data_IF_591897104553
#
_entry.id   IF_591897104553
#
_cell.length_a   1.000
_cell.length_b   1.000
_cell.length_c   1.000
_cell.angle_alpha   90.00
_cell.angle_beta   90.00
_cell.angle_gamma   90.00
#
_symmetry.space_group_name_H-M   'P 1'
#
loop_
_entity.id
_entity.type
_entity.pdbx_description
1 polymer ?
#
# COMPACT_ATOMS: atom_id res chain seq x y z
N UNK A 1 47.95 -53.89 -35.35
CA UNK A 1 47.78 -52.77 -35.87
C UNK A 1 45.94 -53.16 -36.44
N UNK A 2 45.31 -52.28 -35.54
CA UNK A 2 43.61 -52.55 -35.28
C UNK A 2 42.70 -51.56 -35.48
N UNK A 3 42.27 -51.74 -36.98
CA UNK A 3 41.42 -50.40 -37.29
C UNK A 3 39.88 -50.70 -36.50
N UNK A 4 39.53 -49.69 -35.68
CA UNK A 4 37.92 -49.80 -35.25
C UNK A 4 37.25 -48.33 -35.44
N UNK A 5 36.91 -47.62 -36.27
CA UNK A 5 35.24 -47.76 -36.10
C UNK A 5 34.57 -46.80 -35.21
N UNK A 6 33.98 -45.86 -35.65
CA UNK A 6 33.07 -44.71 -35.05
C UNK A 6 31.67 -45.42 -34.41
N UNK A 7 31.07 -44.68 -33.77
CA UNK A 7 30.89 -43.16 -33.48
C UNK A 7 30.25 -42.76 -32.34
N UNK A 8 29.66 -41.43 -31.75
CA UNK A 8 29.05 -41.47 -31.14
C UNK A 8 28.63 -39.98 -30.20
N UNK A 9 28.17 -38.86 -31.04
CA UNK A 9 27.96 -37.78 -29.99
C UNK A 9 26.13 -38.15 -29.39
N UNK A 10 26.21 -37.80 -27.86
CA UNK A 10 25.06 -37.62 -27.53
C UNK A 10 25.10 -37.84 -25.88
N UNK A 11 24.88 -36.93 -25.09
CA UNK A 11 24.53 -36.77 -23.62
C UNK A 11 25.07 -35.34 -22.71
N UNK A 12 24.80 -34.64 -23.02
CA UNK A 12 24.39 -33.63 -22.11
C UNK A 12 23.60 -32.06 -22.14
N UNK A 13 22.24 -32.31 -22.69
CA UNK A 13 21.32 -31.12 -22.55
C UNK A 13 20.50 -31.13 -21.31
N UNK A 14 20.68 -31.51 -20.12
CA UNK A 14 19.52 -32.27 -19.45
C UNK A 14 20.00 -31.32 -17.92
N UNK A 15 20.42 -30.20 -17.77
CA UNK A 15 21.07 -29.50 -16.17
C UNK A 15 20.95 -28.40 -16.36
N UNK A 16 19.15 -27.38 -16.63
CA UNK A 16 18.95 -25.92 -16.18
C UNK A 16 17.78 -25.21 -15.95
N UNK A 17 16.83 -26.59 -15.21
CA UNK A 17 16.14 -26.48 -14.90
C UNK A 17 15.31 -26.20 -13.32
N UNK A 18 16.60 -26.81 -12.41
CA UNK A 18 16.70 -27.10 -10.96
C UNK A 18 16.33 -25.94 -10.26
N UNK A 19 16.98 -24.54 -10.69
CA UNK A 19 17.54 -23.47 -9.84
C UNK A 19 16.36 -22.18 -9.86
N UNK A 20 15.35 -22.70 -10.31
CA UNK A 20 13.79 -21.56 -10.00
C UNK A 20 13.40 -22.47 -8.88
N UNK A 21 13.32 -23.70 -8.55
CA UNK A 21 12.37 -24.07 -7.49
C UNK A 21 12.89 -24.12 -6.35
N UNK A 22 14.01 -24.31 -6.17
CA UNK A 22 14.55 -24.07 -4.86
C UNK A 22 15.02 -22.60 -4.42
N UNK A 23 14.68 -21.05 -4.93
CA UNK A 23 14.96 -20.40 -4.66
C UNK A 23 13.33 -19.99 -4.42
N UNK A 24 12.00 -20.02 -4.99
CA UNK A 24 10.95 -20.18 -4.54
C UNK A 24 10.51 -20.77 -3.03
N UNK A 25 10.79 -21.94 -3.12
CA UNK A 25 10.77 -23.23 -1.86
C UNK A 25 11.39 -22.02 -0.73
N UNK A 26 12.81 -21.77 -0.70
CA UNK A 26 13.63 -20.93 -0.15
C UNK A 26 12.79 -19.60 0.84
N UNK A 27 12.24 -19.11 -0.29
CA UNK A 27 11.49 -17.69 -0.36
C UNK A 27 9.85 -17.72 0.78
N UNK A 28 9.16 -18.83 0.29
CA UNK A 28 7.87 -19.74 1.23
C UNK A 28 8.82 -19.66 2.70
N UNK A 29 9.91 -20.48 2.34
CA UNK A 29 10.45 -20.65 4.06
C UNK A 29 11.23 -19.58 5.02
N UNK A 30 11.32 -18.61 4.84
CA UNK A 30 11.66 -17.22 5.27
C UNK A 30 10.42 -16.87 5.26
N UNK A 31 9.44 -16.43 4.67
CA UNK A 31 7.93 -16.07 4.95
C UNK A 31 7.23 -16.78 6.02
N UNK A 32 6.93 -18.42 6.24
CA UNK A 32 6.47 -19.12 6.85
C UNK A 32 7.38 -18.89 8.46
N UNK A 33 8.42 -18.78 8.35
CA UNK A 33 9.26 -18.25 9.43
C UNK A 33 9.48 -16.93 10.48
N UNK A 34 8.89 -16.02 8.95
CA UNK A 34 8.39 -14.81 9.58
C UNK A 34 7.06 -14.69 10.33
N UNK A 35 6.23 -15.23 10.06
CA UNK A 35 4.94 -15.46 9.90
C UNK A 35 4.82 -16.42 11.49
N UNK A 36 5.66 -17.49 11.60
CA UNK A 36 5.78 -18.10 12.98
C UNK A 36 6.13 -17.53 14.16
N UNK A 37 7.50 -17.13 14.21
CA UNK A 37 8.68 -17.26 15.15
C UNK A 37 9.54 -15.33 14.67
N UNK A 38 9.96 -15.10 13.53
CA UNK A 38 10.41 -13.70 13.84
C UNK A 38 9.79 -12.01 14.17
N UNK A 39 8.14 -12.56 13.48
CA UNK A 39 7.08 -11.46 14.28
C UNK A 39 7.11 -11.43 15.78
N UNK A 40 7.04 -10.53 16.61
CA UNK A 40 7.05 -10.66 17.85
C UNK A 40 5.69 -9.68 18.31
N UNK A 41 4.44 -9.91 18.30
CA UNK A 41 3.61 -11.28 18.75
C UNK A 41 3.83 -12.48 17.00
N UNK A 42 3.80 -13.55 17.22
CA UNK A 42 3.87 -14.30 16.17
C UNK A 42 2.86 -14.24 15.43
N UNK A 43 2.37 -14.09 14.32
CA UNK A 43 1.30 -13.58 12.99
C UNK A 43 0.34 -15.06 13.29
N UNK A 44 0.97 -15.98 13.73
CA UNK A 44 0.03 -17.48 14.09
C UNK A 44 -0.70 -17.53 15.66
N UNK A 45 -0.36 -16.53 16.12
CA UNK A 45 -1.29 -16.44 17.45
C UNK A 45 -2.49 -15.71 17.31
N UNK A 46 -2.49 -14.94 16.38
CA UNK A 46 -3.20 -14.46 16.00
C UNK A 46 -4.65 -14.59 14.88
N UNK A 47 -4.21 -15.00 13.57
CA UNK A 47 -4.39 -15.86 12.54
C UNK A 47 -4.87 -16.72 11.94
N UNK A 48 -5.37 -17.35 11.62
CA UNK A 48 -5.41 -18.65 10.98
C UNK A 48 -5.01 -18.40 9.43
N UNK A 49 -4.38 -19.82 9.60
CA UNK A 49 -3.48 -20.31 8.38
C UNK A 49 -3.11 -21.59 8.35
N UNK A 50 -3.92 -22.28 7.26
CA UNK A 50 -3.59 -23.73 7.32
C UNK A 50 -2.46 -24.40 6.51
N UNK A 51 -1.29 -23.14 6.11
CA UNK A 51 -0.32 -23.55 5.81
C UNK A 51 0.95 -23.97 6.80
N UNK A 52 0.73 -23.29 8.04
CA UNK A 52 1.25 -22.99 9.33
C UNK A 52 0.34 -24.30 10.30
N UNK A 53 -0.78 -24.54 9.81
CA UNK A 53 -1.85 -24.96 11.14
C UNK A 53 -2.43 -24.51 12.11
N UNK A 54 -2.55 -22.91 11.70
CA UNK A 54 -3.04 -22.06 12.74
C UNK A 54 -4.38 -22.13 12.74
N UNK A 55 -5.50 -22.36 13.78
CA UNK A 55 -6.27 -22.10 13.69
C UNK A 55 -7.19 -20.67 14.75
N UNK A 56 -5.83 -19.92 14.76
CA UNK A 56 -6.14 -18.48 15.74
C UNK A 56 -7.60 -17.58 15.16
N UNK A 57 -8.34 -17.24 16.16
CA UNK A 57 -9.94 -16.66 16.04
C UNK A 57 -9.51 -14.86 15.98
N UNK A 58 -8.31 -14.34 16.81
CA UNK A 58 -8.27 -12.89 17.23
C UNK A 58 -8.33 -12.25 15.75
N UNK A 59 -7.60 -12.53 14.46
CA UNK A 59 -7.40 -12.00 13.09
C UNK A 59 -8.39 -13.00 12.35
N UNK A 60 -8.42 -12.48 11.43
CA UNK A 60 -9.57 -13.04 10.36
C UNK A 60 -8.78 -14.55 9.47
N UNK A 61 -9.20 -15.27 9.28
CA UNK A 61 -8.70 -16.62 8.55
C UNK A 61 -8.24 -15.88 7.13
N UNK A 62 -6.57 -15.81 7.34
CA UNK A 62 -6.32 -15.83 5.85
C UNK A 62 -6.59 -17.06 4.66
N UNK A 63 -6.98 -17.65 4.66
CA UNK A 63 -7.11 -18.85 3.88
C UNK A 63 -8.32 -18.27 3.56
N UNK A 64 -9.51 -17.89 4.37
CA UNK A 64 -10.59 -17.54 3.51
C UNK A 64 -10.64 -16.03 2.97
N UNK A 65 -9.77 -15.04 3.88
CA UNK A 65 -9.60 -13.99 3.41
C UNK A 65 -8.82 -13.51 2.08
N UNK A 66 -8.08 -14.19 1.80
CA UNK A 66 -6.96 -14.23 0.24
C UNK A 66 -6.61 -13.11 0.26
N UNK A 67 -5.91 -12.16 1.05
CA UNK A 67 -5.21 -11.06 1.06
C UNK A 67 -4.24 -10.82 -0.17
N UNK A 68 -4.22 -9.24 -1.00
CA UNK A 68 -2.85 -9.08 -1.62
C UNK A 68 -1.62 -8.67 -0.96
N UNK A 69 -0.80 -9.13 -1.86
CA UNK A 69 0.56 -8.50 -1.34
C UNK A 69 0.58 -7.06 -0.28
N UNK A 70 -0.17 -6.29 -1.41
CA UNK A 70 -0.28 -4.52 -1.14
C UNK A 70 -1.17 -4.59 0.55
N UNK A 71 -1.94 -5.43 0.77
CA UNK A 71 -2.63 -5.89 1.27
C UNK A 71 -2.41 -6.18 2.92
N UNK A 72 -1.50 -7.47 2.49
CA UNK A 72 -0.92 -7.90 3.82
C UNK A 72 0.26 -6.78 4.23
N UNK A 73 1.28 -5.88 3.23
CA UNK A 73 2.11 -5.14 3.46
C UNK A 73 1.81 -4.20 4.42
N UNK A 74 0.49 -3.44 3.99
CA UNK A 74 0.36 -2.39 4.63
C UNK A 74 -0.39 -2.76 5.76
N UNK A 75 -0.90 -3.70 6.55
CA UNK A 75 -1.53 -4.25 7.58
C UNK A 75 -0.28 -5.01 8.55
N UNK A 76 0.87 -4.98 7.94
CA UNK A 76 1.90 -5.16 8.69
C UNK A 76 2.69 -4.23 8.97
N UNK A 77 2.65 -3.58 8.23
CA UNK A 77 3.56 -2.09 8.45
C UNK A 77 2.89 -1.44 9.28
N UNK A 78 1.31 -1.24 8.96
CA UNK A 78 0.89 -0.18 9.83
C UNK A 78 -0.29 -0.80 11.35
N UNK A 79 -0.20 -1.66 11.26
CA UNK A 79 -1.29 -2.82 12.17
C UNK A 79 -2.55 -2.07 11.63
N UNK A 80 -3.41 -2.58 12.30
CA UNK A 80 -5.01 -2.59 12.02
C UNK A 80 -6.07 -3.17 13.04
N UNK A 81 -6.36 -2.23 13.82
CA UNK A 81 -7.28 -2.88 14.97
C UNK A 81 -6.26 -3.40 16.14
N UNK A 82 -6.80 -4.21 16.80
CA UNK A 82 -6.18 -5.38 17.52
C UNK A 82 -4.59 -6.01 16.86
N UNK A 83 -4.26 -5.65 15.92
CA UNK A 83 -2.93 -6.58 15.53
C UNK A 83 -2.28 -4.98 15.32
N UNK A 84 -1.13 -4.96 16.05
CA UNK A 84 -0.06 -4.10 16.13
C UNK A 84 0.60 -3.70 14.73
N UNK A 85 2.15 -2.97 14.74
CA UNK A 85 2.04 -2.59 13.87
C UNK A 85 4.01 -3.17 13.81
N UNK A 86 4.39 -3.91 12.90
CA UNK A 86 5.33 -4.41 12.71
C UNK A 86 6.70 -3.83 12.06
N UNK A 87 6.58 -2.88 11.51
CA UNK A 87 7.39 -1.92 11.14
C UNK A 87 8.69 -1.48 11.55
N UNK A 88 8.34 -0.92 13.36
CA UNK A 88 9.64 -1.17 13.94
C UNK A 88 10.20 -2.53 14.67
N UNK A 89 9.85 -3.57 14.45
CA UNK A 89 10.14 -4.62 14.70
C UNK A 89 10.50 -5.41 13.46
N UNK A 90 10.51 -5.58 11.99
CA UNK A 90 10.70 -6.08 10.95
C UNK A 90 11.36 -5.21 10.18
N UNK A 91 11.68 -5.48 9.49
CA UNK A 91 12.81 -5.03 7.94
C UNK A 91 11.53 -5.02 7.00
N UNK A 92 11.87 -3.65 6.24
CA UNK A 92 10.91 -3.95 4.69
C UNK A 92 10.99 -5.11 4.14
N UNK A 93 12.40 -5.99 4.27
CA UNK A 93 12.48 -6.49 3.31
C UNK A 93 11.83 -8.07 3.95
N UNK A 94 11.96 -8.29 5.13
CA UNK A 94 11.01 -8.94 5.79
C UNK A 94 9.58 -8.98 5.47
N UNK A 95 9.20 -7.95 5.76
CA UNK A 95 7.57 -7.67 5.52
C UNK A 95 7.34 -8.23 4.23
N UNK A 96 7.99 -7.87 3.20
CA UNK A 96 7.60 -7.94 1.58
C UNK A 96 7.97 -9.60 1.43
N UNK A 97 8.59 -10.05 2.51
CA UNK A 97 8.83 -11.63 2.06
C UNK A 97 7.50 -12.41 3.00
N UNK A 98 7.10 -11.79 4.09
CA UNK A 98 5.68 -12.41 4.79
C UNK A 98 4.91 -12.39 4.38
N UNK A 99 4.63 -10.71 3.18
CA UNK A 99 3.40 -10.55 2.68
C UNK A 99 3.54 -11.43 1.02
N UNK A 100 4.61 -11.08 0.48
CA UNK A 100 4.73 -12.32 -0.83
C UNK A 100 3.94 -13.89 -0.04
N UNK A 101 4.44 -14.51 0.69
CA UNK A 101 4.44 -16.11 1.36
C UNK A 101 3.10 -16.00 1.79
N UNK A 102 2.23 -14.68 2.17
CA UNK A 102 0.39 -14.98 3.08
C UNK A 102 -0.01 -15.03 1.55
N UNK A 103 0.35 -14.34 0.60
CA UNK A 103 -0.59 -14.15 -0.56
C UNK A 103 -0.51 -15.37 -1.32
N UNK A 104 0.76 -15.87 -0.82
CA UNK A 104 0.92 -17.50 -2.08
C UNK A 104 -0.09 -18.40 -1.66
N UNK A 105 0.34 -18.46 0.12
CA UNK A 105 -0.02 -19.88 0.19
C UNK A 105 -1.70 -19.91 0.36
N UNK A 106 -2.30 -18.72 0.42
CA UNK A 106 -3.87 -18.41 0.24
C UNK A 106 -4.32 -18.31 -0.92
N UNK A 107 -3.48 -18.09 -1.70
CA UNK A 107 -4.04 -18.01 -3.28
C UNK A 107 -4.69 -17.00 -3.52
N UNK A 108 -4.12 -15.37 -2.99
CA UNK A 108 -4.72 -14.14 -3.00
C UNK A 108 -4.36 -13.41 -4.51
N UNK A 109 -5.15 -13.11 -5.13
CA UNK A 109 -5.32 -12.64 -6.46
C UNK A 109 -3.58 -11.65 -6.41
N UNK A 110 -2.90 -12.54 -7.52
CA UNK A 110 -1.61 -12.24 -7.82
C UNK A 110 -1.75 -11.03 -8.50
N UNK A 111 -0.67 -9.82 -8.22
CA UNK A 111 -0.53 -8.96 -9.12
C UNK A 111 1.27 -9.28 -9.25
N UNK A 112 1.74 -9.69 -10.05
CA UNK A 112 2.89 -10.54 -10.24
C UNK A 112 3.41 -9.64 -11.26
N UNK A 113 5.16 -8.97 -10.96
CA UNK A 113 6.32 -9.33 -10.54
C UNK A 113 7.44 -8.05 -11.35
N UNK A 114 8.49 -8.14 -10.27
CA UNK A 114 9.54 -8.06 -10.82
C UNK A 114 10.26 -6.34 -10.58
N UNK A 115 11.46 -6.53 -10.27
CA UNK A 115 12.65 -7.53 -9.82
C UNK A 115 13.65 -6.87 -11.31
N UNK A 116 14.68 -6.50 -11.04
CA UNK A 116 15.91 -6.72 -10.09
C UNK A 116 16.66 -5.17 -10.69
N UNK A 117 17.67 -4.57 -9.68
CA UNK A 117 19.13 -4.90 -9.13
C UNK A 117 19.76 -4.04 -8.12
N UNK A 118 19.80 -4.49 -6.77
CA UNK A 118 21.11 -4.32 -6.24
C UNK A 118 22.63 -4.48 -6.90
N UNK A 119 23.54 -3.55 -7.18
CA UNK A 119 24.76 -3.30 -6.86
C UNK A 119 25.29 -1.74 -6.88
N UNK A 120 25.94 -2.46 -5.83
CA UNK A 120 27.20 -1.06 -5.31
C UNK A 120 27.65 0.07 -5.91
N UNK A 121 27.32 1.07 -4.95
CA UNK A 121 27.92 2.49 -4.59
C UNK A 121 29.47 2.76 -5.82
N UNK A 122 29.33 3.41 -6.58
CA UNK A 122 29.90 4.74 -6.77
C UNK A 122 29.66 5.61 -6.83
N UNK A 123 30.43 6.77 -6.47
CA UNK A 123 30.32 8.50 -6.37
C UNK A 123 29.54 9.01 -7.60
N UNK A 124 28.99 10.31 -7.06
CA UNK A 124 28.64 11.30 -7.95
C UNK A 124 27.32 11.73 -8.85
N UNK A 125 26.25 12.30 -8.25
CA UNK A 125 25.72 13.51 -8.75
C UNK A 125 24.97 12.96 -10.22
N UNK A 126 23.32 12.68 -10.69
CA UNK A 126 22.28 13.21 -10.74
C UNK A 126 21.09 12.87 -10.58
N UNK A 127 20.68 14.05 -10.57
CA UNK A 127 19.07 13.81 -9.83
C UNK A 127 17.59 12.94 -9.87
N UNK A 128 17.50 11.90 -9.24
CA UNK A 128 16.69 11.18 -9.62
C UNK A 128 15.15 11.79 -8.84
N UNK A 129 13.87 11.28 -9.42
CA UNK A 129 12.63 11.95 -9.27
C UNK A 129 12.60 11.27 -8.34
N UNK A 130 11.61 11.40 -7.17
CA UNK A 130 11.01 10.55 -5.90
C UNK A 130 10.10 10.41 -6.96
N UNK A 131 9.34 9.47 -7.08
CA UNK A 131 7.98 8.26 -7.26
C UNK A 131 7.06 9.11 -6.14
N UNK A 132 6.44 10.25 -6.06
CA UNK A 132 5.76 10.93 -5.12
C UNK A 132 4.18 10.27 -5.58
N UNK A 133 3.56 9.37 -4.48
CA UNK A 133 1.90 8.70 -4.81
C UNK A 133 1.35 9.67 -5.32
N UNK A 134 0.34 9.82 -6.70
CA UNK A 134 -0.30 11.13 -6.89
C UNK A 134 0.60 11.74 -7.33
N UNK A 135 1.43 12.31 -7.52
CA UNK A 135 1.99 13.39 -8.50
C UNK A 135 1.37 13.70 -9.69
N UNK A 136 1.55 12.70 -10.65
CA UNK A 136 0.23 12.71 -11.92
C UNK A 136 -1.05 13.45 -11.62
N UNK A 137 -1.52 13.29 -10.61
CA UNK A 137 -2.95 13.61 -10.25
C UNK A 137 -2.90 14.81 -10.17
N UNK A 138 -1.50 15.53 -9.13
CA UNK A 138 -1.45 16.57 -9.03
C UNK A 138 -1.32 17.60 -10.17
N UNK A 139 -0.36 16.92 -11.39
CA UNK A 139 0.54 17.20 -12.36
C UNK A 139 -1.05 17.85 -13.24
N UNK A 140 -1.69 16.79 -13.82
CA UNK A 140 -2.71 17.07 -14.62
C UNK A 140 -4.12 17.90 -13.94
N UNK A 141 -4.13 18.07 -12.47
CA UNK A 141 -5.04 19.08 -11.99
C UNK A 141 -5.00 20.70 -12.44
N UNK A 142 -6.38 21.21 -12.50
CA UNK A 142 -6.26 22.54 -12.84
C UNK A 142 -6.95 23.03 -11.57
N UNK A 143 -6.15 23.91 -10.89
CA UNK A 143 -6.63 24.53 -9.17
C UNK A 143 -7.90 25.32 -9.59
N UNK A 144 -8.40 26.13 -10.72
CA UNK A 144 -8.65 26.94 -11.10
C UNK A 144 -9.92 26.81 -11.29
N UNK A 145 -9.97 25.16 -11.94
CA UNK A 145 -11.48 24.52 -12.00
C UNK A 145 -11.37 23.45 -10.91
N UNK A 146 -10.73 23.36 -10.28
CA UNK A 146 -10.67 22.80 -8.63
C UNK A 146 -11.49 23.62 -7.45
N UNK A 147 -11.51 24.76 -8.00
CA UNK A 147 -12.47 25.92 -6.97
C UNK A 147 -13.45 25.71 -7.05
N UNK A 148 -14.04 25.66 -8.38
CA UNK A 148 -15.24 25.82 -8.89
C UNK A 148 -15.94 24.18 -8.31
N UNK A 149 -15.15 23.60 -8.73
CA UNK A 149 -15.97 21.69 -8.28
C UNK A 149 -15.84 21.60 -6.69
N UNK A 150 -14.93 22.28 -6.25
CA UNK A 150 -14.82 22.41 -4.73
C UNK A 150 -16.26 23.19 -4.46
N UNK A 151 -17.03 24.22 -4.84
CA UNK A 151 -18.58 24.33 -4.19
C UNK A 151 -19.44 23.16 -4.12
N UNK A 152 -19.27 22.33 -4.29
CA UNK A 152 -20.02 20.89 -3.87
C UNK A 152 -19.57 20.26 -2.50
N UNK A 153 -18.72 21.16 -2.06
CA UNK A 153 -18.04 20.65 -0.54
C UNK A 153 -18.00 22.02 0.25
N UNK A 154 -18.11 23.06 -0.32
CA UNK A 154 -18.15 24.50 0.86
C UNK A 154 -19.05 24.33 1.54
N UNK A 155 -20.23 23.87 1.72
CA UNK A 155 -21.25 23.82 2.55
C UNK A 155 -20.90 22.90 3.45
N UNK A 156 -19.80 22.09 3.92
CA UNK A 156 -19.56 20.92 4.86
C UNK A 156 -18.60 21.35 5.08
N UNK A 157 -17.06 21.35 4.63
CA UNK A 157 -15.89 22.01 4.85
C UNK A 157 -15.53 23.76 4.74
N UNK A 158 -14.54 23.98 5.86
CA UNK A 158 -13.84 24.95 5.15
C UNK A 158 -11.89 25.30 4.68
N UNK A 159 -11.79 26.03 3.97
CA UNK A 159 -10.37 25.69 3.79
C UNK A 159 -9.59 27.33 3.71
N UNK A 160 -9.61 27.85 4.71
CA UNK A 160 -9.12 28.91 5.30
C UNK A 160 -8.11 28.78 6.51
N UNK A 161 -6.66 28.90 6.17
CA UNK A 161 -5.93 28.25 7.78
C UNK A 161 -6.44 28.71 8.59
N UNK A 162 -6.59 27.82 9.45
CA UNK A 162 -7.26 27.79 10.71
C UNK A 162 -8.48 28.08 10.72
N UNK A 163 -9.36 27.78 9.67
CA UNK A 163 -10.98 27.85 9.32
C UNK A 163 -11.38 26.89 10.59
N UNK A 164 -12.80 26.57 10.72
CA UNK A 164 -13.43 26.41 11.22
C UNK A 164 -13.92 24.92 11.00
N UNK A 165 -13.87 23.75 12.04
CA UNK A 165 -14.95 22.66 11.85
C UNK A 165 -16.30 22.70 11.26
N UNK A 166 -17.01 22.29 10.73
CA UNK A 166 -18.60 22.24 10.35
C UNK A 166 -18.70 20.98 9.99
N UNK A 167 -19.80 20.39 9.49
CA UNK A 167 -20.69 19.24 9.16
C UNK A 167 -18.80 17.78 8.66
N UNK A 168 -18.42 18.60 7.86
CA UNK A 168 -16.65 18.51 7.79
C UNK A 168 -15.55 19.00 8.69
N UNK A 169 -13.89 18.46 9.03
CA UNK A 169 -13.40 18.99 8.90
C UNK A 169 -12.64 20.16 8.07
N UNK A 170 -12.11 21.16 8.81
CA UNK A 170 -11.08 22.20 7.50
C UNK A 170 -10.08 21.61 6.89
N UNK A 171 -10.08 21.86 5.67
CA UNK A 171 -9.29 20.93 4.44
C UNK A 171 -8.00 21.89 4.31
N UNK A 172 -8.03 23.33 4.66
CA UNK A 172 -6.42 23.46 4.84
C UNK A 172 -5.35 22.62 5.46
N UNK A 173 -4.47 22.49 4.10
CA UNK A 173 -2.99 21.61 4.09
C UNK A 173 -3.66 20.24 4.44
N UNK A 174 -4.40 19.75 3.68
CA UNK A 174 -4.40 18.16 4.14
C UNK A 174 -4.37 17.34 2.69
N UNK A 175 -3.77 17.96 2.05
CA UNK A 175 -3.07 17.01 0.88
C UNK A 175 -1.79 16.40 1.65
N UNK A 176 -1.39 15.30 1.72
CA UNK A 176 -0.31 14.93 2.10
C UNK A 176 -0.37 14.95 3.86
N UNK A 177 -1.45 15.36 4.47
CA UNK A 177 -2.08 15.02 6.00
C UNK A 177 -2.34 14.13 6.47
N UNK A 178 -2.02 13.64 7.54
CA UNK A 178 -2.57 12.40 8.34
C UNK A 178 -3.93 11.86 7.85
N UNK A 179 -4.66 11.25 8.03
CA UNK A 179 -6.11 11.11 7.68
C UNK A 179 -6.36 10.98 9.30
N UNK A 180 -7.54 11.72 9.70
CA UNK A 180 -8.57 11.80 10.50
C UNK A 180 -7.89 12.52 11.88
N UNK A 181 -7.14 13.80 11.62
CA UNK A 181 -6.29 14.26 12.42
C UNK A 181 -6.25 15.99 12.86
N UNK A 182 -7.66 16.28 12.14
CA UNK A 182 -7.84 17.78 12.38
C UNK A 182 -8.04 18.16 13.93
N UNK A 183 -8.00 18.73 14.18
CA UNK A 183 -8.11 19.12 15.82
C UNK A 183 -9.37 19.36 16.26
N UNK A 184 -10.33 18.37 17.37
CA UNK A 184 -11.41 19.30 17.09
C UNK A 184 -12.56 18.92 16.32
N UNK A 185 -12.62 17.82 15.59
CA UNK A 185 -13.29 17.24 14.88
C UNK A 185 -13.59 15.96 15.37
N UNK A 186 -14.85 15.32 15.24
CA UNK A 186 -15.14 13.86 15.49
C UNK A 186 -15.31 13.31 14.48
N UNK A 187 -14.70 12.73 13.90
CA UNK A 187 -13.92 11.58 12.72
C UNK A 187 -14.56 10.13 13.27
N UNK A 188 -15.37 9.57 12.44
CA UNK A 188 -16.04 7.98 12.21
C UNK A 188 -14.74 7.36 12.11
N UNK A 189 -15.12 6.07 13.46
CA UNK A 189 -14.23 4.79 13.50
C UNK A 189 -13.35 4.84 12.77
N UNK A 190 -14.39 4.05 11.67
CA UNK A 190 -13.69 3.78 10.13
C UNK A 190 -12.92 4.45 9.38
N UNK A 191 -13.32 5.88 9.20
CA UNK A 191 -11.97 6.79 8.59
C UNK A 191 -10.76 7.25 9.71
N UNK A 192 -10.86 6.93 11.21
CA UNK A 192 -9.97 6.88 11.57
C UNK A 192 -8.89 5.62 11.95
N UNK A 193 -9.42 4.11 11.06
CA UNK A 193 -8.64 3.13 11.38
C UNK A 193 -8.41 2.88 9.81
N UNK A 194 -8.73 4.13 9.11
CA UNK A 194 -8.05 4.03 7.68
C UNK A 194 -6.89 4.43 7.20
N UNK A 195 -6.28 5.29 8.60
CA UNK A 195 -5.23 5.82 8.79
C UNK A 195 -3.85 6.26 7.92
N UNK A 196 -3.08 6.07 7.76
CA UNK A 196 -2.28 7.16 6.82
C UNK A 196 -2.22 8.43 6.41
N UNK A 197 -1.95 8.89 5.30
CA UNK A 197 -1.64 10.32 4.60
C UNK A 197 -3.04 10.45 3.82
N UNK A 198 -2.86 11.16 3.17
CA UNK A 198 -4.13 11.81 2.42
C UNK A 198 -2.92 12.04 0.98
N UNK A 199 -2.51 11.34 0.58
CA UNK A 199 -2.05 11.05 -0.69
C UNK A 199 -2.76 11.83 -1.67
N UNK A 200 -2.40 12.20 -3.04
CA UNK A 200 -3.44 12.59 -3.59
C UNK A 200 -4.05 11.50 -4.52
N UNK A 201 -3.26 10.61 -4.98
CA UNK A 201 -4.10 9.31 -4.63
C UNK A 201 -5.68 8.43 -3.92
N UNK A 202 -5.18 8.62 -2.60
CA UNK A 202 -5.97 8.13 -1.71
C UNK A 202 -7.15 9.44 -1.81
N UNK A 203 -7.00 10.66 -1.59
CA UNK A 203 -7.97 11.67 -1.85
C UNK A 203 -8.65 11.23 -3.02
N UNK A 204 -7.95 11.07 -4.33
CA UNK A 204 -8.85 10.68 -5.83
C UNK A 204 -9.37 9.64 -5.57
N UNK A 205 -9.19 8.66 -4.82
CA UNK A 205 -10.00 7.45 -4.33
C UNK A 205 -11.27 7.85 -3.13
N UNK A 206 -11.22 8.58 -2.46
CA UNK A 206 -11.67 8.73 -1.59
C UNK A 206 -13.20 9.57 -2.11
N UNK A 207 -12.06 10.27 -2.95
CA UNK A 207 -13.61 11.55 -3.73
C UNK A 207 -14.45 10.88 -4.48
N UNK A 208 -13.71 9.81 -5.19
CA UNK A 208 -14.53 9.15 -6.27
C UNK A 208 -15.73 8.38 -5.68
N UNK A 209 -15.86 7.91 -4.47
CA UNK A 209 -16.60 7.31 -3.70
C UNK A 209 -16.71 7.02 -1.94
N UNK A 210 -17.09 7.49 -1.20
CA UNK A 210 -16.21 8.03 0.07
C UNK A 210 -17.10 6.73 0.73
N UNK A 211 -18.25 6.39 0.74
CA UNK A 211 -18.84 5.22 1.22
C UNK A 211 -18.14 3.86 0.90
N UNK A 212 -17.92 3.76 -0.44
CA UNK A 212 -17.18 2.54 -1.08
C UNK A 212 -15.80 2.49 -0.18
N UNK A 213 -14.92 3.61 -1.07
CA UNK A 213 -13.55 3.89 0.06
C UNK A 213 -13.31 3.23 1.28
N UNK A 214 -14.25 4.20 2.45
CA UNK A 214 -13.99 3.65 3.87
C UNK A 214 -15.38 3.46 4.10
N UNK A 215 -15.89 2.13 4.13
CA UNK A 215 -17.30 1.36 4.54
C UNK A 215 -17.26 2.28 5.91
N UNK A 216 -19.02 2.98 6.25
CA UNK A 216 -18.80 3.55 7.91
C UNK A 216 -18.59 4.60 7.99
N UNK A 217 -17.54 5.24 6.53
CA UNK A 217 -17.27 7.23 7.00
C UNK A 217 -18.48 7.72 7.47
N UNK A 218 -18.46 8.34 7.72
CA UNK A 218 -19.48 9.79 8.05
C UNK A 218 -19.92 10.58 7.34
N UNK A 219 -18.76 11.11 6.14
CA UNK A 219 -18.46 11.66 5.00
C UNK A 219 -19.90 10.98 3.57
N UNK A 220 -21.21 11.57 3.98
CA UNK A 220 -22.13 11.41 2.80
C UNK A 220 -22.56 11.72 1.95
N UNK A 221 -21.29 11.62 1.04
CA UNK A 221 -21.15 12.49 -0.24
C UNK A 221 -21.35 11.39 -1.26
N UNK A 222 -21.69 12.21 -2.75
CA UNK A 222 -22.24 11.02 -3.67
C UNK A 222 -20.86 10.75 -4.54
N UNK A 223 -19.98 11.20 -4.34
CA UNK A 223 -18.65 11.17 -5.36
C UNK A 223 -18.28 12.26 -6.26
N UNK A 224 -16.99 12.29 -6.87
CA UNK A 224 -16.55 12.90 -8.20
C UNK A 224 -16.17 11.72 -8.76
N UNK A 225 -17.42 11.36 -10.25
CA UNK A 225 -17.28 9.93 -11.09
C UNK A 225 -16.08 10.61 -11.95
N UNK A 226 -15.10 12.12 -12.09
CA UNK A 226 -14.51 12.12 -13.01
C UNK A 226 -13.20 12.35 -12.58
N UNK A 227 -12.41 11.40 -13.34
CA UNK A 227 -11.18 11.81 -12.35
C UNK A 227 -10.56 13.06 -12.40
N UNK A 228 -11.04 14.09 -14.07
CA UNK A 228 -10.34 14.96 -13.46
C UNK A 228 -11.28 16.07 -12.70
N UNK A 229 -12.31 16.32 -12.38
CA UNK A 229 -13.17 16.54 -11.52
C UNK A 229 -12.05 16.22 -10.09
N UNK A 230 -11.94 15.01 -9.95
CA UNK A 230 -11.15 14.68 -8.03
C UNK A 230 -9.31 15.45 -8.48
N UNK A 231 -8.54 15.26 -9.93
CA UNK A 231 -7.29 16.02 -9.71
C UNK A 231 -7.37 17.87 -9.55
N UNK A 232 -8.83 18.19 -10.43
CA UNK A 232 -8.39 19.56 -10.04
C UNK A 232 -9.17 20.00 -8.56
N UNK A 233 -9.98 19.33 -7.80
CA UNK A 233 -10.09 19.76 -6.67
C UNK A 233 -9.21 19.02 -5.69
N UNK A 234 -8.20 18.36 -5.59
CA UNK A 234 -6.73 18.04 -5.33
C UNK A 234 -5.73 19.20 -5.49
N UNK A 235 -5.67 19.43 -6.70
CA UNK A 235 -4.90 20.31 -6.80
C UNK A 235 -5.08 21.62 -6.57
N UNK A 236 -6.70 22.06 -6.12
CA UNK A 236 -6.73 23.24 -5.33
C UNK A 236 -6.62 23.38 -4.38
N UNK A 237 -6.92 22.07 -3.47
CA UNK A 237 -6.75 21.64 -2.08
C UNK A 237 -5.14 22.31 -1.62
N UNK A 238 -3.87 21.58 -2.79
CA UNK A 238 -2.82 21.92 -2.54
C UNK A 238 -1.96 23.17 -2.53
N UNK A 239 -3.17 23.69 -3.35
CA UNK A 239 -2.37 25.32 -3.70
C UNK A 239 -3.15 26.08 -2.68
N UNK A 240 -3.84 26.04 -1.89
CA UNK A 240 -3.82 26.76 -0.35
C UNK A 240 -2.82 26.71 0.80
N UNK A 241 -2.02 25.74 0.61
CA UNK A 241 -0.90 26.07 0.94
C UNK A 241 0.56 26.59 0.60
N UNK A 242 0.67 27.78 0.42
CA UNK A 242 1.28 28.81 1.47
C UNK A 242 3.32 28.12 1.17
N UNK A 243 3.26 27.02 0.66
CA UNK A 243 4.99 26.15 0.95
C UNK A 243 5.09 25.15 0.43
N UNK A 244 6.49 25.15 -0.56
CA UNK A 244 6.88 24.14 -0.93
C UNK A 244 7.23 23.29 0.24
N UNK A 245 6.80 22.45 0.60
CA UNK A 245 7.21 21.31 1.46
C UNK A 245 9.05 21.39 2.47
N UNK A 246 8.87 22.45 3.32
CA UNK A 246 9.89 22.62 4.18
C UNK A 246 10.11 22.10 5.41
N UNK A 247 10.18 20.92 5.42
CA UNK A 247 11.37 20.48 6.67
C UNK A 247 10.82 18.97 6.74
#
# INVERSE_FOLDING_TARGET
MTTRTTPRLGGAVFLALMAGAASAEADLDAGRKIFTETAQPACALCHALKDVGSEAEIGPNLDEFKPTVDQVRAAVTSGIGVMPAFSETLTKEEIETVSKYVTEVTGGPETATGTDAATEATDSADAEEVETPGAEILAQGDPAAGEKTFRKCKACHTVDEGGSNRVGPNLYGIVGAPVAAVDGFRYSDALVGYGGDWTPDRLAAFLANPRKEVRGTKMGFSGLLKAQDQADVIAYLDSLTDTAKTN
#
